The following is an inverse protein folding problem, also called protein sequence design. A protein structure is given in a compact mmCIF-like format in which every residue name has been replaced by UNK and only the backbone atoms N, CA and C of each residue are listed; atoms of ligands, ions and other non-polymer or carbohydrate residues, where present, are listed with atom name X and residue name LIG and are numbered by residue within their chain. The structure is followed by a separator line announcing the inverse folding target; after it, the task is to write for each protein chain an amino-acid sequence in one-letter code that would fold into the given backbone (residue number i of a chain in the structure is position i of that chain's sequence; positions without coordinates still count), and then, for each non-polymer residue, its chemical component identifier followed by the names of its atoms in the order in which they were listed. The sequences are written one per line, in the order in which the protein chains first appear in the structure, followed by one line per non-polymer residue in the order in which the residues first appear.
data_IF_412538907969
#
_entry.id   IF_412538907969
#
_cell.length_a   1.000
_cell.length_b   1.000
_cell.length_c   1.000
_cell.angle_alpha   90.00
_cell.angle_beta   90.00
_cell.angle_gamma   90.00
#
_symmetry.space_group_name_H-M   'P 1'
#
loop_
_entity.id
_entity.type
_entity.pdbx_description
1 polymer ?
#
# COMPACT_ATOMS: atom_id res chain seq x y z
N UNK A 1 6.97 -15.77 -2.67
CA UNK A 1 7.05 -15.12 -4.28
C UNK A 1 6.07 -15.94 -5.18
N UNK A 2 6.36 -17.14 -5.36
CA UNK A 2 5.75 -18.07 -5.94
C UNK A 2 6.80 -19.07 -6.09
N UNK A 3 8.09 -18.94 -5.91
CA UNK A 3 9.14 -19.53 -6.75
C UNK A 3 9.91 -19.81 -5.18
N UNK A 4 9.95 -19.13 -3.88
CA UNK A 4 9.96 -19.70 -2.86
C UNK A 4 9.22 -19.35 -1.58
N UNK A 5 9.22 -19.90 -0.93
CA UNK A 5 8.68 -19.34 0.50
C UNK A 5 9.94 -19.64 1.89
N UNK A 6 9.38 -18.50 2.75
CA UNK A 6 9.93 -18.21 3.72
C UNK A 6 8.98 -18.73 5.05
N UNK A 7 9.75 -19.01 5.94
CA UNK A 7 8.70 -19.34 6.98
C UNK A 7 9.46 -19.05 8.28
N UNK A 8 9.04 -18.47 9.15
CA UNK A 8 9.81 -17.74 10.48
C UNK A 8 9.66 -18.38 11.58
N UNK A 9 10.26 -18.44 12.43
CA UNK A 9 10.59 -19.20 13.90
C UNK A 9 11.32 -18.00 14.95
N UNK A 10 10.69 -16.60 15.06
CA UNK A 10 10.88 -15.71 16.06
C UNK A 10 11.82 -16.41 17.14
N UNK A 11 10.72 -17.27 18.02
CA UNK A 11 10.91 -17.79 19.55
C UNK A 11 12.16 -18.97 18.99
N UNK A 12 12.38 -18.94 18.07
CA UNK A 12 14.12 -19.94 17.98
C UNK A 12 15.87 -19.46 18.72
N UNK A 13 15.76 -19.91 19.62
CA UNK A 13 17.80 -19.50 19.86
C UNK A 13 18.46 -19.19 18.88
N UNK A 14 19.19 -17.94 19.52
CA UNK A 14 19.31 -17.24 19.95
C UNK A 14 18.02 -16.05 19.93
N UNK A 15 17.97 -15.48 18.61
CA UNK A 15 17.26 -14.61 18.53
C UNK A 15 16.35 -14.15 17.34
N UNK A 16 15.85 -15.75 17.44
CA UNK A 16 15.19 -16.01 15.97
C UNK A 16 15.71 -16.31 14.67
N UNK A 17 14.71 -16.75 13.58
CA UNK A 17 15.65 -17.80 12.50
C UNK A 17 14.37 -17.28 11.31
N UNK A 18 14.54 -17.06 10.08
CA UNK A 18 13.78 -16.99 9.02
C UNK A 18 14.74 -18.81 8.16
N UNK A 19 13.83 -19.46 7.24
CA UNK A 19 13.86 -20.51 6.92
C UNK A 19 13.34 -20.40 5.43
N UNK A 20 14.16 -20.77 4.06
CA UNK A 20 13.89 -20.59 2.99
C UNK A 20 13.91 -21.27 2.14
N UNK A 21 12.92 -22.08 1.64
CA UNK A 21 12.59 -23.17 0.96
C UNK A 21 12.46 -22.63 -0.56
N UNK A 22 12.68 -23.94 -1.48
CA UNK A 22 12.49 -23.84 -2.69
C UNK A 22 11.61 -25.44 -3.28
N UNK A 23 10.86 -25.12 -4.34
CA UNK A 23 10.60 -26.49 -5.34
C UNK A 23 11.33 -27.12 -5.49
N UNK A 24 11.81 -28.57 -4.96
CA UNK A 24 12.34 -29.31 -5.13
C UNK A 24 12.15 -29.59 -6.78
N UNK A 25 13.61 -29.69 -7.70
CA UNK A 25 13.55 -29.98 -9.25
C UNK A 25 13.59 -31.23 -9.37
N UNK A 26 13.83 -32.27 -8.24
CA UNK A 26 13.79 -34.00 -8.43
C UNK A 26 12.49 -34.18 -8.08
N UNK A 27 11.28 -33.76 -6.78
CA UNK A 27 10.21 -34.59 -6.36
C UNK A 27 9.26 -33.16 -6.55
N UNK A 28 8.14 -33.25 -7.95
CA UNK A 28 7.23 -32.49 -7.93
C UNK A 28 6.16 -31.96 -6.38
N UNK A 29 5.91 -30.89 -6.18
CA UNK A 29 5.24 -31.29 -4.61
C UNK A 29 6.06 -30.92 -3.65
N UNK A 30 7.30 -31.24 -3.99
CA UNK A 30 8.07 -31.18 -2.35
C UNK A 30 9.21 -29.95 -2.20
N UNK A 31 9.14 -29.67 -1.37
CA UNK A 31 9.83 -28.17 -0.73
C UNK A 31 11.18 -27.89 -0.19
N UNK A 32 12.38 -28.12 -0.33
CA UNK A 32 13.47 -28.42 0.20
C UNK A 32 14.09 -26.84 0.69
N UNK A 33 14.85 -27.23 2.13
CA UNK A 33 14.89 -25.95 2.97
C UNK A 33 16.27 -25.80 2.10
N UNK A 34 16.41 -24.31 1.60
CA UNK A 34 18.16 -23.69 0.78
C UNK A 34 18.52 -23.79 2.50
N UNK A 35 17.93 -22.17 2.88
CA UNK A 35 18.68 -21.80 3.68
C UNK A 35 18.13 -20.96 4.67
N UNK A 36 18.68 -20.88 6.33
CA UNK A 36 18.47 -20.75 7.48
C UNK A 36 19.09 -19.15 7.47
N UNK A 37 18.38 -18.05 7.56
CA UNK A 37 18.93 -17.09 7.94
C UNK A 37 18.73 -16.64 9.41
N UNK A 38 20.00 -16.39 10.05
CA UNK A 38 20.00 -15.68 11.33
C UNK A 38 20.71 -14.26 11.64
N UNK A 39 19.90 -13.21 12.71
CA UNK A 39 21.09 -12.14 12.83
C UNK A 39 21.97 -11.99 13.96
N UNK A 40 23.18 -13.08 12.98
CA UNK A 40 24.29 -13.41 14.00
C UNK A 40 24.50 -12.14 15.25
N UNK A 41 24.20 -11.08 14.70
CA UNK A 41 24.62 -9.88 15.96
C UNK A 41 23.35 -9.45 16.65
N UNK A 42 22.12 -10.03 16.34
CA UNK A 42 21.04 -9.73 17.01
C UNK A 42 21.35 -9.82 18.70
N UNK A 43 20.55 -9.38 19.54
CA UNK A 43 20.89 -10.23 21.29
C UNK A 43 19.69 -11.04 21.32
N UNK A 44 20.10 -11.61 22.18
CA UNK A 44 19.33 -12.61 22.69
C UNK A 44 18.01 -12.32 22.87
N UNK A 45 16.93 -13.40 22.19
CA UNK A 45 15.83 -12.66 22.01
C UNK A 45 14.74 -12.14 21.53
N UNK A 46 15.83 -11.22 20.43
CA UNK A 46 15.77 -10.11 19.78
C UNK A 46 14.19 -10.47 18.71
N UNK A 47 13.93 -11.83 18.50
CA UNK A 47 12.32 -12.52 17.77
C UNK A 47 12.94 -12.03 16.43
N UNK A 48 13.96 -12.31 15.46
CA UNK A 48 13.98 -12.02 14.25
C UNK A 48 13.35 -13.26 13.31
N UNK A 49 12.41 -12.61 12.83
CA UNK A 49 11.32 -12.96 11.58
C UNK A 49 10.22 -12.87 12.61
N UNK A 50 9.43 -11.75 13.28
CA UNK A 50 8.35 -11.77 13.95
C UNK A 50 7.09 -10.78 12.63
N UNK A 51 8.07 -10.23 11.55
CA UNK A 51 7.26 -10.20 10.53
C UNK A 51 8.47 -10.27 9.47
N UNK A 52 7.13 -10.85 8.60
CA UNK A 52 8.17 -10.97 6.56
C UNK A 52 7.39 -10.40 5.80
N UNK A 53 8.24 -10.50 4.73
CA UNK A 53 7.53 -10.58 3.57
C UNK A 53 8.80 -10.40 2.09
N UNK A 54 8.62 -10.97 1.43
CA UNK A 54 9.37 -12.05 0.41
C UNK A 54 8.65 -11.71 -1.09
N UNK A 55 8.93 -10.78 -2.32
CA UNK A 55 9.21 -10.26 -3.42
C UNK A 55 10.22 -10.49 -4.06
N UNK A 56 10.37 -11.58 -5.28
CA UNK A 56 11.29 -11.91 -5.90
C UNK A 56 12.56 -11.82 -5.28
N UNK A 57 13.53 -11.30 -5.70
CA UNK A 57 15.29 -11.42 -4.62
C UNK A 57 14.88 -10.59 -3.43
N UNK A 58 13.99 -9.72 -3.19
CA UNK A 58 13.84 -9.38 -2.01
C UNK A 58 12.85 -9.42 -0.90
N UNK A 59 13.59 -10.14 0.52
CA UNK A 59 12.98 -10.45 1.99
C UNK A 59 13.29 -9.59 2.98
N UNK A 60 12.48 -9.16 2.93
CA UNK A 60 12.19 -7.90 4.25
C UNK A 60 12.13 -8.96 5.84
N UNK A 61 12.49 -8.51 6.71
CA UNK A 61 12.55 -9.55 7.97
C UNK A 61 12.32 -8.22 9.05
N UNK A 62 11.70 -8.06 9.93
CA UNK A 62 11.75 -7.54 11.16
C UNK A 62 11.93 -8.24 12.47
N UNK A 63 12.51 -8.07 13.14
CA UNK A 63 12.88 -8.17 14.27
C UNK A 63 11.89 -7.14 15.67
N UNK A 64 12.77 -7.58 16.83
CA UNK A 64 11.92 -6.71 17.88
C UNK A 64 13.04 -5.17 17.91
N UNK A 65 13.88 -5.31 17.73
CA UNK A 65 15.33 -4.12 17.77
C UNK A 65 15.00 -3.69 15.94
N UNK A 66 14.90 -4.30 15.10
CA UNK A 66 15.18 -3.98 14.09
C UNK A 66 14.19 -4.52 12.75
N UNK A 67 14.36 -4.06 11.20
CA UNK A 67 13.74 -4.39 10.46
C UNK A 67 15.28 -3.56 9.31
N UNK A 68 15.12 -5.44 8.81
CA UNK A 68 16.55 -5.63 7.63
C UNK A 68 15.60 -6.04 6.44
N UNK A 69 16.69 -5.56 5.19
CA UNK A 69 16.49 -6.13 3.96
C UNK A 69 17.45 -7.30 3.61
N UNK A 70 17.21 -8.09 3.06
CA UNK A 70 17.83 -9.03 2.13
C UNK A 70 17.76 -8.92 0.88
N UNK A 71 18.76 -9.19 -0.03
CA UNK A 71 18.51 -9.38 -1.24
C UNK A 71 19.23 -10.85 -1.46
N UNK A 72 19.43 -11.47 -2.46
CA UNK A 72 19.33 -12.50 -3.04
C UNK A 72 19.92 -12.67 -4.27
N UNK A 73 20.87 -13.32 -4.71
CA UNK A 73 21.22 -13.02 -6.45
C UNK A 73 21.53 -14.86 -6.52
N UNK A 74 21.15 -14.88 -8.15
CA UNK A 74 21.70 -16.33 -8.23
C UNK A 74 23.01 -17.06 -8.05
N UNK A 75 23.71 -16.04 -7.93
CA UNK A 75 25.16 -16.53 -7.19
C UNK A 75 25.63 -16.57 -6.13
N UNK A 76 24.74 -16.03 -5.27
CA UNK A 76 25.08 -15.36 -3.45
C UNK A 76 23.69 -16.44 -2.82
N UNK A 77 23.71 -16.52 -1.71
CA UNK A 77 23.19 -16.62 -0.58
C UNK A 77 22.25 -15.63 -0.21
N UNK A 78 21.42 -15.47 0.52
CA UNK A 78 20.89 -14.10 1.03
C UNK A 78 21.34 -13.09 1.89
N UNK A 79 21.98 -11.51 1.76
CA UNK A 79 22.90 -11.21 2.21
C UNK A 79 21.87 -10.29 2.77
N UNK A 80 22.18 -9.55 4.19
CA UNK A 80 21.28 -8.42 4.27
C UNK A 80 22.37 -7.21 4.16
N UNK A 81 21.43 -6.55 3.24
CA UNK A 81 21.93 -4.95 2.59
C UNK A 81 21.47 -3.92 3.54
N UNK A 82 20.80 -3.89 3.64
CA UNK A 82 20.16 -2.74 4.93
C UNK A 82 19.37 -3.14 6.11
N UNK A 83 19.74 -2.35 7.35
CA UNK A 83 19.25 -2.39 8.72
C UNK A 83 19.42 -1.15 9.26
N UNK A 84 17.79 -0.99 9.86
CA UNK A 84 17.13 0.18 10.87
C UNK A 84 17.02 -0.53 12.08
N UNK A 85 16.98 0.69 13.22
CA UNK A 85 16.60 0.50 14.26
C UNK A 85 15.33 0.76 14.17
N UNK A 86 14.62 0.09 15.55
CA UNK A 86 12.70 0.31 15.46
C UNK A 86 12.88 1.96 16.16
N UNK A 87 13.92 1.88 17.06
CA UNK A 87 13.55 3.61 17.59
C UNK A 87 13.72 4.46 16.48
N UNK A 88 14.69 4.16 15.24
CA UNK A 88 14.77 5.36 14.29
C UNK A 88 13.46 5.54 14.07
N UNK A 89 12.90 4.18 13.26
CA UNK A 89 11.40 3.93 12.80
C UNK A 89 10.42 4.19 13.33
N UNK A 90 10.23 4.02 14.50
CA UNK A 90 9.06 4.01 15.43
C UNK A 90 8.17 2.81 15.59
N UNK A 91 7.35 2.06 16.18
CA UNK A 91 7.07 1.11 16.94
C UNK A 91 6.31 0.47 15.31
N UNK A 92 7.46 0.21 14.68
CA UNK A 92 6.90 -0.92 13.61
C UNK A 92 5.68 -2.39 14.37
N UNK A 93 4.86 -2.50 13.17
CA UNK A 93 3.80 -3.51 13.76
C UNK A 93 3.76 -4.59 12.40
N UNK A 94 4.33 -4.13 11.27
CA UNK A 94 3.79 -4.62 10.10
C UNK A 94 4.97 -4.38 9.00
N UNK A 95 5.09 -5.16 7.90
CA UNK A 95 5.84 -4.70 7.09
C UNK A 95 5.49 -5.13 5.24
N UNK A 96 5.53 -4.51 4.30
CA UNK A 96 5.31 -5.03 2.67
C UNK A 96 5.93 -4.17 2.32
N UNK A 97 6.58 -4.99 1.21
CA UNK A 97 6.93 -4.79 -0.26
C UNK A 97 6.84 -4.91 -1.35
N UNK A 98 7.31 -4.33 -2.52
CA UNK A 98 6.93 -5.00 -4.16
C UNK A 98 8.20 -5.43 -4.53
N UNK A 99 9.30 -5.01 -3.74
CA UNK A 99 10.91 -5.13 -4.68
C UNK A 99 11.24 -3.64 -4.72
N UNK A 100 10.85 -2.65 -4.51
CA UNK A 100 11.21 -1.37 -4.98
C UNK A 100 10.32 -0.34 -4.03
N UNK A 101 9.48 -0.66 -3.14
CA UNK A 101 9.18 0.27 -2.09
C UNK A 101 8.99 -0.62 -0.78
N UNK A 102 9.59 -0.48 0.42
CA UNK A 102 9.27 -1.32 1.66
C UNK A 102 8.44 0.08 2.39
N UNK A 103 7.31 -0.69 2.97
CA UNK A 103 6.48 -0.06 3.82
C UNK A 103 6.17 -0.80 4.94
N UNK A 104 6.47 -0.04 6.17
CA UNK A 104 6.49 -0.33 7.50
C UNK A 104 5.31 0.46 8.24
N UNK A 105 3.97 -0.62 8.93
CA UNK A 105 3.10 0.04 9.58
C UNK A 105 3.65 0.43 10.89
N UNK A 106 3.24 1.35 11.87
CA UNK A 106 3.56 1.68 12.95
C UNK A 106 3.15 2.82 13.45
N UNK A 107 3.32 4.02 14.15
CA UNK A 107 2.89 4.73 14.75
C UNK A 107 4.26 6.41 14.40
N UNK A 108 4.80 7.01 13.55
CA UNK A 108 4.07 6.72 12.08
C UNK A 108 4.35 5.35 11.16
N UNK A 109 3.26 5.11 10.47
CA UNK A 109 3.66 4.97 9.20
C UNK A 109 5.23 5.21 8.24
N UNK A 110 6.23 4.55 8.03
CA UNK A 110 7.17 4.94 7.22
C UNK A 110 7.28 4.66 6.02
N UNK A 111 8.13 4.29 4.94
CA UNK A 111 8.26 4.49 3.33
C UNK A 111 9.69 4.14 3.68
N UNK A 112 10.22 3.85 3.12
CA UNK A 112 11.28 4.09 2.07
C UNK A 112 11.59 3.29 0.65
N UNK A 113 12.11 3.66 -0.18
CA UNK A 113 11.92 3.31 -2.15
C UNK A 113 13.84 3.09 -2.25
N UNK A 114 13.82 1.93 -3.23
CA UNK A 114 14.69 1.59 -3.84
C UNK A 114 15.27 2.21 -4.74
N UNK A 115 16.64 2.73 -5.18
CA UNK A 115 16.90 3.70 -6.19
C UNK A 115 18.50 3.08 -6.73
N UNK A 116 19.17 3.67 -7.12
CA UNK A 116 20.44 2.93 -8.07
C UNK A 116 21.16 2.95 -6.86
N UNK A 117 21.42 3.35 -6.00
CA UNK A 117 22.57 3.43 -4.70
C UNK A 117 21.94 2.60 -3.91
N UNK A 118 20.63 1.82 -3.86
CA UNK A 118 20.33 0.93 -2.94
C UNK A 118 18.86 1.45 -1.91
N UNK A 119 18.70 1.28 -0.86
CA UNK A 119 17.34 1.52 -0.34
C UNK A 119 17.80 2.85 0.85
N UNK A 120 16.82 3.62 0.27
CA UNK A 120 16.47 5.47 1.24
C UNK A 120 16.34 4.85 2.59
N UNK A 121 16.90 6.09 3.54
CA UNK A 121 16.48 5.83 4.63
C UNK A 121 14.72 5.73 4.99
N UNK A 122 14.16 5.09 5.41
CA UNK A 122 12.49 5.30 5.81
C UNK A 122 12.01 6.42 6.37
N UNK A 123 11.15 7.63 5.66
CA UNK A 123 10.90 8.30 5.24
C UNK A 123 9.05 8.50 6.20
N UNK A 124 8.90 8.91 7.02
CA UNK A 124 7.36 9.22 7.68
C UNK A 124 6.21 10.01 6.73
N UNK A 125 4.92 8.76 6.87
CA UNK A 125 4.11 10.05 5.57
C UNK A 125 2.74 10.28 6.59
N UNK A 126 3.36 10.64 7.68
CA UNK A 126 2.15 11.32 8.76
C UNK A 126 0.89 10.88 9.38
N UNK A 127 0.93 9.76 8.84
CA UNK A 127 -0.22 8.69 9.52
C UNK A 127 0.34 7.42 10.23
N UNK A 128 -0.69 7.13 11.33
CA UNK A 128 -0.36 5.47 12.17
C UNK A 128 -1.22 4.43 11.08
N UNK A 129 -0.54 3.36 11.11
CA UNK A 129 -1.29 1.85 10.83
C UNK A 129 -0.59 0.52 11.24
N UNK A 130 -1.90 0.02 11.67
CA UNK A 130 -1.33 -1.68 12.16
C UNK A 130 -0.96 -2.28 11.42
N UNK A 131 -1.85 -2.00 10.24
CA UNK A 131 -1.53 -3.35 9.05
C UNK A 131 -0.85 -2.54 7.68
N UNK A 132 0.14 -3.01 6.77
CA UNK A 132 0.44 -2.17 5.81
C UNK A 132 0.34 -3.22 4.46
N UNK A 133 0.11 -2.90 3.63
CA UNK A 133 0.04 -3.80 2.12
C UNK A 133 0.42 -2.68 0.88
N UNK A 134 1.54 -2.95 0.00
CA UNK A 134 2.17 -1.69 -0.92
C UNK A 134 2.35 -3.03 -2.76
N UNK A 135 1.83 -1.83 -3.17
CA UNK A 135 2.15 -2.84 -4.33
C UNK A 135 1.71 -1.82 -5.81
N UNK A 136 3.36 -1.73 -6.38
CA UNK A 136 3.65 -0.76 -7.14
C UNK A 136 2.84 1.06 -6.65
N UNK A 137 2.26 1.42 -7.40
CA UNK A 137 1.86 2.91 -7.35
C UNK A 137 1.13 3.03 -5.96
N UNK A 138 0.57 2.44 -5.27
CA UNK A 138 -0.39 2.18 -3.96
C UNK A 138 0.16 1.62 -2.56
N UNK A 139 -0.01 2.46 -2.00
CA UNK A 139 -0.32 1.08 -0.27
C UNK A 139 -1.43 2.13 0.38
N UNK A 140 -1.96 0.88 1.39
CA UNK A 140 -2.95 0.37 2.18
C UNK A 140 -2.41 0.48 3.25
N UNK A 141 -3.38 1.57 4.25
CA UNK A 141 -2.65 1.91 5.69
C UNK A 141 -4.21 1.06 6.45
N UNK A 142 -3.71 0.17 7.26
CA UNK A 142 -4.67 -0.73 8.24
C UNK A 142 -4.73 0.06 9.29
N UNK A 143 -6.52 0.63 9.81
CA UNK A 143 -6.46 1.43 10.78
C UNK A 143 -8.03 1.14 11.70
N UNK A 144 -7.36 0.03 12.38
CA UNK A 144 -8.26 -0.99 13.44
C UNK A 144 -8.94 -0.31 14.07
N UNK A 145 -7.81 0.82 14.90
CA UNK A 145 -8.72 1.63 16.12
C UNK A 145 -10.12 2.80 15.46
N UNK A 146 -9.81 2.83 14.28
CA UNK A 146 -10.54 4.28 13.27
C UNK A 146 -11.47 3.64 12.52
N UNK A 147 -11.26 2.11 12.65
CA UNK A 147 -12.62 1.06 12.22
C UNK A 147 -12.14 1.21 10.35
N UNK A 148 -11.08 1.17 9.50
CA UNK A 148 -11.18 1.51 8.48
C UNK A 148 -10.21 1.52 7.90
N UNK A 149 -10.02 1.43 6.61
CA UNK A 149 -8.13 1.66 5.76
C UNK A 149 -7.90 2.61 4.92
N UNK A 150 -6.87 3.73 5.03
CA UNK A 150 -6.35 4.16 3.78
C UNK A 150 -5.66 3.87 2.81
N UNK A 151 -6.57 4.39 1.65
CA UNK A 151 -5.46 3.98 0.13
C UNK A 151 -4.85 5.34 0.11
N UNK A 152 -3.28 5.13 -0.07
CA UNK A 152 -1.90 6.20 -0.82
C UNK A 152 -1.97 5.90 -1.96
N UNK A 153 -2.10 6.58 -2.78
CA UNK A 153 -1.24 7.10 -4.21
C UNK A 153 0.25 7.69 -4.12
N UNK A 154 1.64 6.95 -4.80
CA UNK A 154 2.47 7.84 -5.06
C UNK A 154 2.42 8.72 -6.78
N UNK A 155 3.08 10.02 -6.28
CA UNK A 155 2.56 10.83 -7.94
C UNK A 155 4.24 9.87 -8.43
N UNK A 156 4.91 10.98 -9.03
CA UNK A 156 5.55 10.80 -10.38
C UNK A 156 6.96 11.15 -9.50
N UNK A 157 7.27 12.02 -8.71
CA UNK A 157 8.15 12.75 -7.96
C UNK A 157 8.18 11.63 -6.59
N UNK A 158 7.21 10.85 -6.70
CA UNK A 158 7.42 9.82 -5.46
C UNK A 158 7.11 10.26 -3.87
N UNK A 159 6.19 11.46 -3.57
CA UNK A 159 5.66 11.61 -2.85
C UNK A 159 4.39 10.40 -2.40
N UNK A 160 4.11 10.28 -1.21
CA UNK A 160 2.82 9.50 -0.86
C UNK A 160 1.69 10.66 -0.70
N UNK A 161 0.17 10.58 -1.58
CA UNK A 161 -1.36 11.26 -0.97
C UNK A 161 -2.18 10.62 -0.70
N UNK A 162 -3.08 10.87 0.24
CA UNK A 162 -3.96 9.89 0.83
C UNK A 162 -4.66 10.00 -0.77
N UNK A 163 -5.46 8.77 -1.06
CA UNK A 163 -5.95 8.77 -2.16
C UNK A 163 -7.62 8.99 -2.01
N UNK A 164 -7.83 7.70 -0.85
CA UNK A 164 -9.39 7.12 -0.53
C UNK A 164 -9.32 7.20 0.76
N UNK A 165 -10.42 7.69 1.74
CA UNK A 165 -10.71 6.80 2.72
C UNK A 165 -11.92 6.05 2.51
N UNK A 166 -11.12 4.04 2.94
CA UNK A 166 -12.54 3.51 3.40
C UNK A 166 -12.69 3.15 4.13
N UNK A 167 -14.02 4.13 5.24
CA UNK A 167 -14.59 4.03 6.13
C UNK A 167 -15.64 2.85 6.32
N UNK A 168 -15.91 2.19 7.75
CA UNK A 168 -16.41 0.97 8.10
C UNK A 168 -17.84 1.24 7.96
N UNK A 169 -18.66 2.34 7.37
CA UNK A 169 -19.64 2.45 8.06
C UNK A 169 -20.92 1.65 7.47
N UNK A 170 -20.74 0.68 6.61
CA UNK A 170 -21.38 -1.13 7.15
C UNK A 170 -21.27 -1.83 7.91
N UNK A 171 -20.45 -1.32 9.30
CA UNK A 171 -19.76 -1.93 10.61
C UNK A 171 -20.29 -1.52 11.45
N UNK A 172 -20.53 -1.59 12.91
CA UNK A 172 -20.39 -1.58 14.14
C UNK A 172 -19.26 -0.69 14.78
N UNK A 173 -19.64 -0.10 15.32
CA UNK A 173 -18.16 1.12 15.80
C UNK A 173 -17.15 -0.77 16.40
N UNK A 174 -15.90 -0.39 16.36
CA UNK A 174 -14.96 -1.60 17.10
C UNK A 174 -15.01 -3.11 16.18
N UNK A 175 -15.59 -2.96 15.40
CA UNK A 175 -15.38 -4.02 13.99
C UNK A 175 -13.97 -4.48 13.80
N UNK A 176 -13.26 -3.69 13.73
CA UNK A 176 -11.93 -3.53 13.69
C UNK A 176 -11.24 -3.07 11.84
N UNK A 177 -12.45 -3.02 11.12
CA UNK A 177 -11.53 -2.94 10.00
C UNK A 177 -10.47 -2.32 9.05
N UNK A 178 -9.73 -3.03 8.64
CA UNK A 178 -8.09 -2.72 8.75
C UNK A 178 -6.90 -3.08 9.73
N UNK A 179 -7.21 -4.22 10.34
CA UNK A 179 -6.51 -5.01 11.45
C UNK A 179 -5.77 -5.60 10.42
N UNK A 180 -6.21 -6.46 9.31
CA UNK A 180 -5.74 -7.27 8.37
C UNK A 180 -5.38 -6.16 7.06
N UNK A 181 -4.56 -6.54 6.03
CA UNK A 181 -4.57 -5.61 5.07
C UNK A 181 -3.76 -6.61 3.55
N UNK A 182 -4.33 -6.99 2.79
CA UNK A 182 -3.53 -7.20 1.40
C UNK A 182 -3.67 -6.57 -0.28
N UNK A 183 -3.07 -6.54 -0.19
CA UNK A 183 -3.04 -5.62 -1.42
C UNK A 183 -2.25 -6.59 -2.99
N UNK A 184 -2.59 -6.23 -4.04
CA UNK A 184 -2.39 -6.75 -4.70
C UNK A 184 -3.17 -6.99 -6.28
N UNK A 185 -2.47 -6.44 -7.24
CA UNK A 185 -3.06 -6.52 -8.96
C UNK A 185 -4.44 -5.84 -8.64
N UNK A 186 -4.37 -4.42 -8.03
CA UNK A 186 -5.77 -3.70 -8.22
C UNK A 186 -6.81 -4.11 -7.12
N UNK A 187 -6.72 -5.05 -6.50
CA UNK A 187 -7.30 -5.68 -5.63
C UNK A 187 -6.77 -5.35 -4.22
N UNK A 188 -7.62 -4.92 -3.45
CA UNK A 188 -7.89 -4.09 -1.61
C UNK A 188 -8.57 -5.17 -0.89
N UNK A 189 -8.16 -6.35 -0.04
CA UNK A 189 -8.47 -6.85 0.83
C UNK A 189 -8.55 -6.57 2.12
N UNK A 190 -9.36 -5.77 3.01
CA UNK A 190 -9.54 -5.60 4.34
C UNK A 190 -10.21 -6.57 5.26
N UNK A 191 -9.82 -6.71 6.72
CA UNK A 191 -10.13 -7.87 7.77
C UNK A 191 -10.93 -7.11 8.40
N UNK A 192 -11.93 -7.12 9.20
CA UNK A 192 -12.79 -6.46 10.59
C UNK A 192 -13.25 -8.01 11.23
N UNK A 193 -12.08 -8.39 12.16
CA UNK A 193 -12.41 -9.38 12.62
C UNK A 193 -13.88 -9.47 13.42
N UNK A 194 -13.82 -8.21 14.04
CA UNK A 194 -15.20 -8.42 15.21
C UNK A 194 -16.58 -7.70 14.69
N UNK A 195 -16.51 -7.73 13.32
CA UNK A 195 -17.76 -7.65 12.45
C UNK A 195 -18.64 -8.63 13.48
N UNK A 196 -20.10 -8.00 13.40
CA UNK A 196 -21.00 -8.65 13.38
C UNK A 196 -22.24 -8.51 12.35
N UNK A 197 -21.51 -9.16 11.21
CA UNK A 197 -22.45 -9.25 9.87
C UNK A 197 -23.45 -10.65 10.18
N UNK A 198 -22.92 -12.03 10.52
CA UNK A 198 -23.34 -13.12 10.52
C UNK A 198 -24.03 -13.11 12.09
N UNK A 199 -23.57 -13.08 12.81
CA UNK A 199 -24.07 -13.07 14.20
C UNK A 199 -22.70 -11.93 15.22
N UNK A 200 -22.66 -12.36 16.09
CA UNK A 200 -21.70 -11.59 17.24
C UNK A 200 -20.17 -11.80 16.78
N UNK A 201 -19.26 -10.91 16.80
CA UNK A 201 -18.27 -11.18 16.10
C UNK A 201 -17.85 -11.83 15.01
N UNK A 202 -18.31 -12.53 14.56
CA UNK A 202 -18.30 -13.93 13.49
C UNK A 202 -16.75 -13.14 12.37
N UNK A 203 -16.64 -12.03 12.35
CA UNK A 203 -15.53 -11.17 11.76
C UNK A 203 -16.48 -11.33 10.27
N UNK A 204 -15.42 -10.15 9.55
CA UNK A 204 -15.81 -10.20 7.94
C UNK A 204 -14.41 -9.78 6.85
N UNK A 205 -14.19 -9.92 5.87
CA UNK A 205 -13.75 -8.95 4.99
C UNK A 205 -14.00 -8.59 4.33
N UNK A 206 -13.45 -7.38 3.87
CA UNK A 206 -14.55 -6.49 2.39
C UNK A 206 -13.07 -6.23 1.84
N UNK A 207 -13.89 -6.81 0.33
CA UNK A 207 -12.92 -6.60 -1.11
C UNK A 207 -13.42 -6.01 -1.86
N UNK A 208 -12.23 -5.00 -2.42
CA UNK A 208 -12.79 -3.63 -2.99
C UNK A 208 -11.53 -3.95 -4.11
N UNK A 209 -12.40 -3.53 -5.25
CA UNK A 209 -12.06 -3.51 -6.85
C UNK A 209 -11.28 -2.31 -7.22
N UNK A 210 -9.98 -1.56 -7.01
CA UNK A 210 -9.48 -0.64 -7.40
C UNK A 210 -8.60 -0.12 -8.76
N UNK A 211 -9.07 -1.21 -9.42
CA UNK A 211 -9.06 -0.82 -11.12
C UNK A 211 -9.93 0.52 -11.27
N UNK A 212 -10.83 0.11 -10.80
CA UNK A 212 -11.86 1.34 -11.01
C UNK A 212 -11.46 3.26 -10.56
N UNK A 213 -10.56 2.53 -9.11
CA UNK A 213 -10.17 3.77 -8.69
C UNK A 213 -8.85 3.98 -9.77
N UNK A 214 -8.33 3.61 -10.48
CA UNK A 214 -6.72 3.96 -11.81
C UNK A 214 -7.61 4.65 -12.35
N UNK A 215 -8.98 4.63 -12.97
CA UNK A 215 -9.17 5.19 -13.97
C UNK A 215 -9.75 7.31 -13.36
N UNK A 216 -9.91 7.52 -11.94
CA UNK A 216 -9.54 8.47 -11.60
C UNK A 216 -8.41 8.95 -11.70
N UNK A 217 -7.33 8.61 -11.39
CA UNK A 217 -5.80 8.87 -11.43
C UNK A 217 -5.71 9.16 -12.94
N UNK A 218 -6.33 9.08 -14.00
CA UNK A 218 -5.87 8.67 -15.40
C UNK A 218 -6.41 10.40 -16.61
N UNK A 219 -7.31 11.05 -15.52
CA UNK A 219 -8.52 11.78 -16.44
C UNK A 219 -7.91 13.32 -15.60
N UNK A 220 -7.20 13.65 -14.48
CA UNK A 220 -6.89 14.45 -14.18
C UNK A 220 -5.61 15.07 -14.55
N UNK A 221 -5.39 15.70 -15.95
CA UNK A 221 -4.10 16.30 -16.40
C UNK A 221 -4.60 17.90 -15.83
N UNK A 222 -3.23 18.47 -15.80
CA UNK A 222 -3.67 19.99 -14.91
C UNK A 222 -3.72 21.45 -15.27
N UNK A 223 -4.70 22.11 -14.25
CA UNK A 223 -4.97 23.62 -14.70
C UNK A 223 -3.91 23.98 -13.73
N UNK A 224 -2.73 25.05 -14.09
CA UNK A 224 -1.81 25.78 -13.14
C UNK A 224 -2.95 26.77 -12.43
N UNK A 225 -2.96 27.12 -11.19
CA UNK A 225 -3.40 28.45 -10.54
C UNK A 225 -4.87 28.69 -9.56
N UNK A 226 -5.20 27.00 -9.64
CA UNK A 226 -6.44 27.35 -8.51
C UNK A 226 -6.06 26.50 -6.88
N UNK A 227 -4.89 26.09 -6.13
CA UNK A 227 -4.88 26.13 -4.68
C UNK A 227 -5.36 24.97 -4.24
N UNK A 228 -6.09 23.98 -4.96
CA UNK A 228 -6.75 22.68 -5.05
C UNK A 228 -6.48 21.83 -6.19
N UNK A 229 -5.37 21.80 -6.19
CA UNK A 229 -4.13 20.74 -7.34
C UNK A 229 -4.41 19.26 -6.72
N UNK A 230 -4.83 18.58 -7.83
CA UNK A 230 -4.83 17.00 -7.82
C UNK A 230 -5.24 16.38 -7.05
N UNK A 231 -6.36 16.62 -5.90
CA UNK A 231 -7.17 15.59 -4.98
C UNK A 231 -7.79 14.58 -5.24
N UNK A 232 -7.82 14.14 -6.49
CA UNK A 232 -8.76 13.15 -7.03
C UNK A 232 -10.18 13.67 -6.41
N UNK A 233 -10.64 14.49 -5.87
CA UNK A 233 -12.11 14.27 -6.15
C UNK A 233 -12.73 15.24 -6.86
N UNK A 234 -13.57 15.53 -7.65
CA UNK A 234 -14.46 16.23 -8.12
C UNK A 234 -15.64 16.87 -7.76
N UNK A 235 -15.18 18.25 -7.27
CA UNK A 235 -15.85 19.21 -6.26
C UNK A 235 -16.39 20.22 -6.84
N UNK A 236 -17.09 21.67 -5.81
CA UNK A 236 -17.45 22.52 -6.92
C UNK A 236 -15.99 23.40 -7.27
N UNK A 237 -14.96 23.10 -6.58
CA UNK A 237 -13.72 23.84 -7.38
C UNK A 237 -13.51 23.80 -8.85
N UNK A 238 -13.58 22.13 -9.00
CA UNK A 238 -13.43 21.54 -10.68
C UNK A 238 -14.68 22.08 -11.44
N UNK A 239 -16.04 21.77 -11.13
CA UNK A 239 -17.43 22.80 -11.72
C UNK A 239 -16.71 24.13 -11.79
N UNK A 240 -16.27 25.18 -11.07
CA UNK A 240 -15.56 26.78 -10.79
C UNK A 240 -14.64 26.55 -12.68
N UNK A 241 -13.96 25.95 -12.06
CA UNK A 241 -12.88 26.20 -13.24
C UNK A 241 -12.73 25.67 -14.63
N UNK A 242 -14.29 24.85 -15.02
CA UNK A 242 -14.56 24.45 -16.44
C UNK A 242 -15.61 25.83 -16.75
N UNK A 243 -16.40 26.46 -15.82
CA UNK A 243 -17.23 27.80 -15.90
C UNK A 243 -16.32 28.72 -16.53
N UNK A 244 -15.24 28.75 -15.37
CA UNK A 244 -14.10 30.30 -15.73
C UNK A 244 -13.30 29.84 -17.19
N UNK A 245 -13.47 28.49 -17.22
CA UNK A 245 -13.02 28.43 -19.05
C UNK A 245 -13.72 28.48 -20.01
N UNK A 246 -15.00 28.77 -19.46
CA UNK A 246 -15.69 28.65 -20.88
C UNK A 246 -15.45 29.90 -21.97
N UNK A 247 -15.46 28.95 -23.08
CA UNK A 247 -15.19 29.49 -24.62
C UNK A 247 -13.96 29.29 -24.83
N UNK A 248 -13.42 28.77 -24.35
CA UNK A 248 -11.50 28.60 -24.44
C UNK A 248 -11.44 27.54 -25.26
N UNK A 249 -10.67 27.59 -26.04
CA UNK A 249 -10.13 26.92 -27.39
C UNK A 249 -9.00 26.35 -26.86
N UNK A 250 -9.30 24.59 -26.63
CA UNK A 250 -8.16 23.86 -26.41
C UNK A 250 -7.69 23.88 -25.34
N UNK A 251 -8.11 23.74 -23.97
CA UNK A 251 -7.75 23.52 -22.82
C UNK A 251 -7.62 22.45 -21.85
N UNK A 252 -6.83 22.05 -20.79
CA UNK A 252 -7.32 21.41 -20.28
C UNK A 252 -8.79 21.12 -19.20
N UNK A 253 -9.93 22.04 -19.28
CA UNK A 253 -11.27 22.29 -19.47
C UNK A 253 -12.31 21.32 -20.47
N UNK A 254 -11.41 20.98 -21.39
CA UNK A 254 -12.45 20.61 -23.20
C UNK A 254 -11.91 19.46 -22.86
N UNK A 255 -13.00 18.61 -22.33
CA UNK A 255 -12.72 17.05 -21.78
C UNK A 255 -13.56 15.86 -22.60
N UNK A 256 -14.97 16.71 -23.28
CA UNK A 256 -16.20 16.22 -23.84
C UNK A 256 -16.10 16.73 -25.23
N UNK A 257 -15.75 15.45 -26.27
CA UNK A 257 -15.68 14.31 -26.14
C UNK A 257 -14.42 13.68 -25.36
N UNK A 258 -13.73 12.42 -25.45
CA UNK A 258 -12.71 11.93 -24.54
C UNK A 258 -11.22 12.11 -25.14
N UNK A 259 -10.62 13.47 -25.04
CA UNK A 259 -10.03 13.90 -26.06
C UNK A 259 -10.10 15.44 -26.12
N UNK A 260 -11.29 16.28 -25.94
CA UNK A 260 -11.59 17.56 -26.06
C UNK A 260 -11.94 17.31 -27.62
N UNK A 261 -12.92 18.41 -27.64
CA UNK A 261 -13.48 19.21 -29.53
C UNK A 261 -12.93 20.40 -29.96
N UNK A 262 -12.21 20.84 -28.92
CA UNK A 262 -11.25 22.44 -28.96
C UNK A 262 -12.03 23.24 -28.17
N UNK A 263 -13.63 23.33 -27.32
CA UNK A 263 -14.25 24.04 -26.76
C UNK A 263 -14.51 23.74 -25.74
N UNK A 264 -14.51 24.18 -24.21
CA UNK A 264 -14.85 24.57 -23.35
C UNK A 264 -16.04 24.96 -23.34
N UNK A 265 -17.39 23.96 -23.45
CA UNK A 265 -18.93 24.00 -23.37
C UNK A 265 -19.88 23.35 -22.25
N UNK A 266 -21.04 23.31 -22.68
CA UNK A 266 -22.09 23.08 -21.97
C UNK A 266 -21.67 21.27 -21.49
N UNK A 267 -21.35 20.54 -22.95
CA UNK A 267 -20.57 19.15 -22.66
C UNK A 267 -19.94 18.52 -21.76
N UNK A 268 -18.87 19.58 -21.68
CA UNK A 268 -17.96 19.67 -20.36
C UNK A 268 -18.43 19.87 -19.23
N UNK A 269 -18.99 20.62 -19.01
CA UNK A 269 -19.52 21.02 -17.30
C UNK A 269 -20.58 19.74 -17.23
N UNK A 270 -21.50 19.12 -18.38
CA UNK A 270 -22.61 17.95 -18.03
C UNK A 270 -21.76 17.06 -17.37
N UNK A 271 -20.45 16.49 -18.27
CA UNK A 271 -19.50 15.47 -18.18
C UNK A 271 -19.00 15.88 -16.76
N UNK A 272 -18.43 16.82 -16.27
CA UNK A 272 -17.80 16.90 -15.04
C UNK A 272 -19.34 16.72 -13.84
N UNK A 273 -20.09 17.31 -14.10
CA UNK A 273 -21.38 17.37 -13.09
C UNK A 273 -22.19 15.45 -13.77
N UNK A 274 -22.52 14.86 -14.32
CA UNK A 274 -22.52 13.42 -14.52
C UNK A 274 -21.60 12.83 -13.78
N UNK A 275 -19.87 12.87 -13.41
CA UNK A 275 -18.94 12.26 -12.98
C UNK A 275 -19.58 12.38 -11.07
N UNK A 276 -19.90 13.49 -10.64
CA UNK A 276 -19.99 13.69 -9.77
C UNK A 276 -21.39 13.20 -9.29
N UNK A 277 -22.51 13.17 -10.25
CA UNK A 277 -23.10 12.46 -9.55
C UNK A 277 -23.33 10.68 -9.89
N UNK A 278 -21.88 10.42 -10.45
CA UNK A 278 -21.95 9.21 -10.30
C UNK A 278 -20.48 8.72 -9.32
N UNK A 279 -20.24 9.39 -7.98
CA UNK A 279 -19.94 9.58 -7.06
C UNK A 279 -20.75 9.44 -5.84
N UNK A 280 -22.32 9.70 -5.95
CA UNK A 280 -23.61 10.14 -5.08
C UNK A 280 -24.17 8.80 -5.60
N UNK A 281 -23.99 7.86 -6.43
CA UNK A 281 -24.90 7.18 -6.59
C UNK A 281 -24.54 5.95 -6.84
N UNK A 282 -23.78 4.64 -5.80
CA UNK A 282 -23.81 3.50 -6.38
C UNK A 282 -24.52 3.02 -4.71
N UNK A 283 -25.56 1.87 -5.01
CA UNK A 283 -25.76 1.68 -3.09
C UNK A 283 -24.81 0.57 -2.97
#
# INVERSE_FOLDING_TARGET
DGGRIAITRPDAAPAGAVMVYEPSSATPGEWVLRETIIDAAAPIGDRFGTSIDLVGETLVVRSQSRVHVLEHTPERAWMMMNSWMIDDIGAVMSISTDGTTLALGGAPVRVAQRDGSGWTTPASIGVDGAAIGVHGQFMVVGRPSGNGVLLFARDAEGDWSCARVVDASMFSAGAQLGATVALANGWLIAGAPLASIAGPTTGAAVVIDMTSCLKCVSDCTPIAGDGTVGNGVVNIDDVLAVILSFGASGGPCDIDPPGGDGQVDIADITRVVADIGSLCISP
#
